data_IF_287406691302
#
_entry.id   IF_287406691302
#
_cell.length_a   1.000
_cell.length_b   1.000
_cell.length_c   1.000
_cell.angle_alpha   90.00
_cell.angle_beta   90.00
_cell.angle_gamma   90.00
#
_symmetry.space_group_name_H-M   'P 1'
#
loop_
_entity.id
_entity.type
_entity.pdbx_description
1 polymer ?
#
# COMPACT_ATOMS: atom_id res chain seq x y z
N UNK A 1 25.80 -8.56 12.17
CA UNK A 1 25.37 -9.58 13.38
C UNK A 1 23.97 -9.23 13.77
N UNK A 2 23.07 -9.32 13.80
CA UNK A 2 22.06 -9.52 14.80
C UNK A 2 22.19 -8.56 15.87
N UNK A 3 21.31 -7.73 16.37
CA UNK A 3 21.62 -7.27 17.55
C UNK A 3 21.05 -8.49 18.74
N UNK A 4 21.38 -8.69 19.72
CA UNK A 4 20.90 -9.81 20.85
C UNK A 4 19.18 -9.33 21.20
N UNK A 5 18.22 -9.98 21.74
CA UNK A 5 17.25 -9.50 22.06
C UNK A 5 17.75 -9.11 23.57
N UNK A 6 16.67 -8.16 24.18
CA UNK A 6 16.30 -7.30 25.41
C UNK A 6 17.12 -8.29 26.71
N UNK A 7 17.84 -7.54 27.61
CA UNK A 7 18.47 -8.48 28.81
C UNK A 7 17.54 -9.17 29.46
N UNK A 8 17.54 -10.15 30.37
CA UNK A 8 16.29 -10.88 30.46
C UNK A 8 15.90 -11.00 31.71
N UNK A 9 15.93 -8.92 32.48
CA UNK A 9 15.37 -8.35 33.33
C UNK A 9 13.79 -7.97 32.76
N UNK A 10 14.00 -7.46 31.35
CA UNK A 10 12.61 -7.48 30.24
C UNK A 10 12.05 -8.55 29.84
N UNK A 11 12.61 -10.02 30.14
CA UNK A 11 11.72 -10.96 29.49
C UNK A 11 10.35 -11.07 30.32
N UNK A 12 10.16 -11.25 31.69
CA UNK A 12 9.40 -11.20 32.39
C UNK A 12 7.99 -10.02 32.19
N UNK A 13 8.51 -9.00 31.90
CA UNK A 13 7.64 -7.99 31.93
C UNK A 13 7.16 -8.02 30.18
N UNK A 14 7.85 -8.54 29.06
CA UNK A 14 7.72 -8.89 28.24
C UNK A 14 6.78 -9.85 27.69
N UNK A 15 6.94 -11.49 28.29
CA UNK A 15 5.90 -12.08 29.05
C UNK A 15 3.97 -11.90 29.09
N UNK A 16 4.70 -11.01 30.78
CA UNK A 16 2.63 -10.54 31.07
C UNK A 16 2.12 -9.45 30.10
N UNK A 17 3.10 -8.49 29.74
CA UNK A 17 2.09 -7.90 28.60
C UNK A 17 1.78 -8.55 27.81
N UNK A 18 2.45 -9.33 26.85
CA UNK A 18 2.34 -9.69 25.93
C UNK A 18 0.69 -10.83 26.22
N UNK A 19 0.72 -11.52 28.00
CA UNK A 19 -0.31 -12.19 28.24
C UNK A 19 -1.49 -11.29 28.26
N UNK A 20 -1.15 -10.44 28.63
CA UNK A 20 -2.37 -8.92 29.06
C UNK A 20 -2.98 -9.00 27.24
N UNK A 21 -2.61 -9.54 26.07
CA UNK A 21 -3.01 -9.09 24.70
C UNK A 21 -2.20 -8.11 23.96
N UNK A 22 -1.60 -6.90 24.98
CA UNK A 22 -0.71 -6.08 24.33
C UNK A 22 -0.50 -6.07 22.95
N UNK A 23 -0.36 -5.36 21.82
CA UNK A 23 0.79 -5.30 20.49
C UNK A 23 1.76 -5.19 20.58
N UNK A 24 3.23 -5.44 19.82
CA UNK A 24 4.49 -5.11 20.00
C UNK A 24 4.59 -3.88 20.29
N UNK A 25 3.89 -2.67 19.41
CA UNK A 25 4.06 -1.13 19.64
C UNK A 25 3.92 -0.62 21.21
N UNK A 26 2.73 -1.40 21.60
CA UNK A 26 2.51 -0.99 22.85
C UNK A 26 3.14 -1.60 24.08
N UNK A 27 3.49 -2.69 24.41
CA UNK A 27 4.66 -3.91 24.52
C UNK A 27 6.07 -2.32 24.91
N UNK A 28 6.48 -2.16 23.79
CA UNK A 28 7.61 -1.13 23.64
C UNK A 28 7.72 -0.10 24.15
N UNK A 29 6.27 0.64 24.26
CA UNK A 29 6.04 2.35 24.85
C UNK A 29 6.10 1.85 26.53
N UNK A 30 5.24 0.94 26.49
CA UNK A 30 5.40 0.31 28.16
C UNK A 30 6.77 0.03 29.21
N UNK A 31 7.92 -0.55 28.25
CA UNK A 31 9.12 -1.07 28.74
C UNK A 31 9.91 0.33 27.89
N UNK A 32 9.46 1.27 27.58
CA UNK A 32 10.68 1.95 26.93
C UNK A 32 11.64 1.32 25.91
N UNK A 33 11.14 0.47 24.91
CA UNK A 33 12.12 -0.45 24.35
C UNK A 33 11.95 0.06 22.98
N UNK A 34 12.78 0.22 21.72
CA UNK A 34 12.87 0.08 20.14
C UNK A 34 11.57 -1.13 19.77
N UNK A 35 10.88 -1.06 19.80
CA UNK A 35 9.80 -1.87 18.65
C UNK A 35 10.47 -3.16 18.22
N UNK A 36 11.45 -3.19 17.83
CA UNK A 36 12.64 -4.00 17.21
C UNK A 36 12.98 -5.27 17.80
N UNK A 37 13.68 -4.19 19.23
CA UNK A 37 13.66 -5.34 19.96
C UNK A 37 12.96 -5.99 21.28
N UNK A 38 11.65 -5.58 21.37
CA UNK A 38 10.67 -6.68 21.43
C UNK A 38 10.15 -7.62 20.50
N UNK A 39 10.24 -7.41 19.29
CA UNK A 39 9.78 -8.22 18.04
C UNK A 39 10.82 -9.63 18.57
N UNK A 40 12.10 -9.21 18.48
CA UNK A 40 13.47 -10.53 18.80
C UNK A 40 13.35 -10.66 20.06
N UNK A 41 13.09 -10.66 21.34
CA UNK A 41 12.51 -10.82 22.24
C UNK A 41 11.54 -11.90 22.51
N UNK A 42 10.27 -11.29 21.92
CA UNK A 42 8.97 -12.30 21.69
C UNK A 42 9.31 -13.64 21.38
N UNK A 43 9.80 -13.45 20.03
CA UNK A 43 10.81 -14.56 19.07
C UNK A 43 11.60 -15.73 19.88
N UNK A 44 11.99 -15.05 20.28
CA UNK A 44 13.46 -15.63 21.69
C UNK A 44 12.71 -16.27 22.47
N UNK A 45 11.80 -15.70 23.16
CA UNK A 45 10.43 -16.29 23.61
C UNK A 45 9.45 -17.29 23.34
N UNK A 46 9.62 -17.12 22.30
CA UNK A 46 8.34 -18.64 21.53
C UNK A 46 7.02 -17.64 21.79
N UNK A 47 6.73 -16.40 21.56
CA UNK A 47 5.76 -15.65 21.90
C UNK A 47 5.10 -14.87 20.43
N UNK A 48 4.12 -15.08 20.50
CA UNK A 48 3.34 -14.89 18.72
C UNK A 48 2.17 -13.75 18.88
N UNK A 49 2.39 -12.85 17.78
CA UNK A 49 1.06 -11.71 18.31
C UNK A 49 0.49 -12.01 17.05
N UNK A 50 -1.00 -11.56 18.07
CA UNK A 50 -1.85 -11.98 16.80
C UNK A 50 -1.89 -11.11 16.07
N UNK A 51 -1.60 -11.45 14.88
CA UNK A 51 -2.19 -10.31 13.36
C UNK A 51 -2.97 -10.36 12.63
N UNK A 52 -3.97 -11.79 12.89
CA UNK A 52 -5.16 -11.89 12.21
C UNK A 52 -5.79 -10.77 12.64
N UNK A 53 -6.11 -9.21 13.23
CA UNK A 53 -7.01 -8.53 13.53
C UNK A 53 -6.25 -7.49 12.96
N UNK A 54 -4.68 -7.30 12.63
CA UNK A 54 -4.08 -6.24 11.84
C UNK A 54 -4.58 -6.49 10.22
N UNK A 55 -4.21 -8.03 9.85
CA UNK A 55 -4.91 -8.01 8.87
C UNK A 55 -6.22 -7.95 8.23
N UNK A 56 -6.83 -8.11 9.00
CA UNK A 56 -8.75 -7.77 8.58
C UNK A 56 -8.56 -6.08 8.42
N UNK A 57 -8.09 -5.63 9.38
CA UNK A 57 -8.17 -4.20 9.38
C UNK A 57 -7.38 -3.72 8.09
N UNK A 58 -6.64 -3.68 7.55
CA UNK A 58 -5.55 -3.72 6.26
C UNK A 58 -6.13 -4.04 4.86
N UNK A 59 -7.06 -5.06 5.15
CA UNK A 59 -7.49 -5.38 3.93
C UNK A 59 -9.05 -4.51 3.97
N UNK A 60 -9.51 -4.24 5.39
CA UNK A 60 -11.26 -3.32 5.42
C UNK A 60 -11.22 -1.71 4.79
N UNK A 61 -9.33 -1.24 5.05
CA UNK A 61 -8.76 0.36 4.54
C UNK A 61 -8.80 -0.09 3.15
N UNK A 62 -7.99 -1.63 2.83
CA UNK A 62 -8.07 -1.47 0.97
C UNK A 62 -9.07 -1.53 0.55
N UNK A 63 -10.14 -2.35 1.04
CA UNK A 63 -11.76 -1.99 0.42
C UNK A 63 -11.96 -0.90 0.18
N UNK A 64 -11.99 0.22 1.68
CA UNK A 64 -12.71 1.41 1.43
C UNK A 64 -11.94 2.03 0.61
N UNK A 65 -10.41 2.08 0.31
CA UNK A 65 -9.69 2.61 -0.83
C UNK A 65 -10.23 2.01 -2.19
N UNK A 66 -10.81 1.72 -2.24
CA UNK A 66 -10.78 0.76 -3.69
C UNK A 66 -11.86 1.49 -4.06
N UNK A 67 -12.93 1.16 -3.13
CA UNK A 67 -14.37 1.83 -3.15
C UNK A 67 -14.32 3.13 -3.36
N UNK A 68 -13.79 4.10 -2.52
CA UNK A 68 -13.42 5.77 -2.72
C UNK A 68 -12.82 5.52 -4.12
N UNK A 69 -11.83 4.95 -4.89
CA UNK A 69 -11.09 5.46 -5.62
C UNK A 69 -12.40 5.44 -6.96
N UNK A 70 -13.13 4.43 -6.68
CA UNK A 70 -13.94 3.96 -7.78
C UNK A 70 -15.53 5.12 -7.59
N UNK A 71 -15.50 5.66 -6.70
CA UNK A 71 -16.62 7.01 -6.97
C UNK A 71 -15.24 8.08 -7.63
N UNK A 72 -14.41 8.69 -7.01
CA UNK A 72 -13.91 9.70 -7.60
C UNK A 72 -13.79 9.57 -8.58
N UNK A 73 -13.28 8.28 -9.16
CA UNK A 73 -13.44 7.90 -11.10
C UNK A 73 -14.74 8.44 -11.55
N UNK A 74 -16.23 7.73 -11.12
CA UNK A 74 -17.53 8.24 -11.36
C UNK A 74 -17.40 9.85 -11.29
N UNK A 75 -17.17 10.67 -10.86
CA UNK A 75 -17.29 11.94 -9.80
C UNK A 75 -16.79 12.73 -11.27
N UNK A 76 -15.01 11.83 -11.46
CA UNK A 76 -14.12 12.89 -12.68
C UNK A 76 -15.12 12.58 -14.34
N UNK A 77 -15.58 11.31 -14.50
CA UNK A 77 -16.17 11.32 -15.60
C UNK A 77 -17.77 11.97 -15.54
N UNK A 78 -18.21 12.07 -14.63
CA UNK A 78 -19.99 13.13 -14.78
C UNK A 78 -19.46 14.53 -14.83
N UNK A 79 -18.04 14.97 -14.28
CA UNK A 79 -17.62 16.31 -14.62
C UNK A 79 -16.92 16.54 -16.19
N UNK A 80 -16.20 15.59 -16.58
CA UNK A 80 -15.63 15.74 -18.15
C UNK A 80 -17.17 15.34 -19.06
N UNK A 81 -18.17 14.88 -18.72
CA UNK A 81 -19.47 14.99 -19.33
C UNK A 81 -20.35 16.49 -19.74
N UNK A 82 -20.42 17.01 -17.64
CA UNK A 82 -20.89 18.43 -17.64
C UNK A 82 -19.54 19.31 -19.09
N UNK A 83 -18.83 19.34 -18.42
CA UNK A 83 -17.78 20.02 -19.48
C UNK A 83 -17.64 19.73 -20.63
N UNK A 84 -18.00 18.67 -21.62
CA UNK A 84 -18.46 18.42 -22.91
C UNK A 84 -19.86 19.05 -23.32
N UNK A 85 -20.75 18.60 -21.86
CA UNK A 85 -21.98 19.47 -22.87
C UNK A 85 -22.47 20.97 -22.76
N UNK A 86 -21.63 21.64 -21.76
CA UNK A 86 -21.28 23.33 -21.43
C UNK A 86 -20.20 23.75 -22.76
N UNK A 87 -19.93 23.27 -24.13
CA UNK A 87 -19.29 23.40 -24.61
C UNK A 87 -20.20 24.08 -25.77
N UNK A 88 -21.34 23.25 -25.84
CA UNK A 88 -22.51 23.22 -26.60
C UNK A 88 -23.56 24.12 -25.71
N UNK A 89 -23.74 24.84 -25.12
CA UNK A 89 -24.64 25.75 -24.05
C UNK A 89 -24.11 27.02 -24.32
N UNK A 90 -25.41 28.26 -24.69
CA UNK A 90 -25.38 29.62 -24.38
C UNK A 90 -24.05 30.27 -23.65
N UNK A 91 -23.39 30.83 -23.85
CA UNK A 91 -22.47 31.24 -22.80
C UNK A 91 -21.91 33.05 -23.27
N UNK A 92 -21.64 33.49 -21.98
CA UNK A 92 -21.14 34.72 -22.47
C UNK A 92 -20.03 34.75 -21.41
N UNK A 93 -19.10 36.19 -22.14
CA UNK A 93 -17.36 35.79 -21.72
C UNK A 93 -17.70 37.31 -22.34
N UNK A 94 -16.98 37.73 -20.57
CA UNK A 94 -17.00 39.08 -20.39
C UNK A 94 -15.39 39.77 -20.52
N UNK A 95 -14.95 40.43 -21.19
CA UNK A 95 -13.94 41.43 -21.39
C UNK A 95 -13.59 42.46 -21.11
N UNK A 96 -12.53 43.21 -20.49
CA UNK A 96 -12.00 44.16 -19.71
C UNK A 96 -11.14 44.03 -20.42
N UNK A 97 -10.99 46.28 -21.05
CA UNK A 97 -10.13 46.26 -22.05
C UNK A 97 -10.48 47.58 -22.43
N UNK A 98 -9.73 48.46 -23.53
CA UNK A 98 -8.83 49.68 -23.76
C UNK A 98 -8.22 50.43 -23.26
N UNK A 99 -8.39 52.21 -23.24
CA UNK A 99 -7.40 53.17 -22.54
C UNK A 99 -7.85 53.13 -21.22
N UNK A 100 -9.19 52.43 -21.34
CA UNK A 100 -9.85 53.55 -19.80
C UNK A 100 -10.36 51.93 -19.61
N UNK A 101 -10.10 50.89 -19.36
CA UNK A 101 -10.49 49.60 -18.92
C UNK A 101 -11.86 49.25 -18.79
N UNK A 102 -12.99 49.64 -19.69
CA UNK A 102 -14.40 49.65 -19.43
C UNK A 102 -14.59 47.64 -19.59
N UNK A 103 -15.72 47.20 -19.01
CA UNK A 103 -16.23 46.02 -18.88
C UNK A 103 -17.27 46.27 -20.25
N UNK A 104 -16.82 44.86 -20.95
CA UNK A 104 -17.56 44.21 -22.39
C UNK A 104 -18.33 43.21 -21.81
N UNK A 105 -19.70 42.59 -22.22
CA UNK A 105 -19.89 41.03 -22.20
C UNK A 105 -20.68 41.02 -23.43
N UNK A 106 -20.71 39.47 -23.67
CA UNK A 106 -21.17 38.77 -24.87
C UNK A 106 -21.72 37.63 -24.65
N UNK A 107 -22.56 37.46 -25.13
CA UNK A 107 -23.28 36.20 -25.17
C UNK A 107 -23.18 35.46 -26.62
N UNK A 108 -22.75 34.63 -26.70
CA UNK A 108 -22.67 33.48 -27.70
C UNK A 108 -24.28 32.69 -27.80
N UNK A 109 -24.17 32.20 -28.43
CA UNK A 109 -25.34 30.98 -28.60
C UNK A 109 -24.50 29.29 -28.00
N UNK A 110 -23.73 29.18 -28.38
CA UNK A 110 -22.35 28.41 -28.02
C UNK A 110 -21.04 28.84 -27.31
N UNK A 111 -20.41 27.69 -26.46
CA UNK A 111 -18.99 28.31 -26.23
C UNK A 111 -18.12 29.23 -27.45
N UNK A 112 -17.57 29.77 -27.26
CA UNK A 112 -16.71 30.46 -28.29
C UNK A 112 -15.46 29.71 -28.06
N UNK A 113 -14.72 29.84 -29.34
CA UNK A 113 -13.62 28.41 -29.86
C UNK A 113 -12.55 28.63 -28.66
N UNK A 114 -12.11 29.33 -27.71
CA UNK A 114 -11.15 29.89 -26.93
C UNK A 114 -11.57 29.12 -26.14
N UNK A 115 -12.91 29.51 -25.46
CA UNK A 115 -13.64 28.45 -24.53
C UNK A 115 -13.95 27.43 -24.47
N UNK A 116 -14.28 26.85 -25.86
CA UNK A 116 -14.10 25.30 -26.18
C UNK A 116 -12.52 24.54 -26.02
N UNK A 117 -11.89 25.02 -26.61
CA UNK A 117 -10.71 24.73 -26.38
C UNK A 117 -10.40 24.28 -24.57
N UNK A 118 -10.16 25.61 -24.01
CA UNK A 118 -10.16 25.25 -22.49
C UNK A 118 -10.97 24.08 -21.81
N UNK A 119 -12.37 24.26 -21.88
CA UNK A 119 -13.24 23.51 -21.48
C UNK A 119 -12.86 21.71 -21.94
N UNK A 120 -12.74 21.44 -23.15
CA UNK A 120 -12.20 20.15 -23.58
C UNK A 120 -10.72 20.08 -22.93
N UNK A 121 -10.07 21.08 -22.90
CA UNK A 121 -8.34 20.32 -22.46
C UNK A 121 -8.99 19.70 -21.03
N UNK A 122 -9.48 20.59 -19.89
CA UNK A 122 -10.00 20.11 -18.58
C UNK A 122 -10.98 18.91 -18.60
N UNK A 123 -11.58 18.55 -19.53
CA UNK A 123 -12.23 17.54 -19.77
C UNK A 123 -11.42 16.10 -19.92
N UNK A 124 -10.55 16.55 -21.13
CA UNK A 124 -9.01 15.40 -21.47
C UNK A 124 -8.49 15.16 -20.48
N UNK A 125 -8.10 16.28 -19.40
CA UNK A 125 -7.45 15.86 -18.05
C UNK A 125 -7.95 15.06 -17.13
N UNK A 126 -9.41 15.36 -17.13
CA UNK A 126 -10.06 14.43 -15.69
C UNK A 126 -10.09 12.99 -16.35
N UNK A 127 -10.53 13.15 -17.63
CA UNK A 127 -10.23 11.59 -18.14
C UNK A 127 -9.30 10.85 -18.16
N UNK A 128 -7.85 11.48 -18.12
CA UNK A 128 -6.42 11.06 -18.34
C UNK A 128 -6.23 10.49 -16.98
N UNK A 129 -6.53 11.42 -16.00
CA UNK A 129 -7.15 10.80 -14.46
C UNK A 129 -7.87 9.95 -13.94
N UNK A 130 -8.86 9.82 -14.44
CA UNK A 130 -9.79 8.71 -14.44
C UNK A 130 -9.11 7.50 -14.84
N UNK A 131 -8.63 7.39 -16.37
CA UNK A 131 -7.87 6.46 -16.39
C UNK A 131 -7.16 5.81 -15.57
N UNK A 132 -6.30 6.53 -14.77
CA UNK A 132 -5.11 6.17 -13.72
C UNK A 132 -5.91 5.70 -12.40
N UNK A 133 -6.83 6.17 -12.30
CA UNK A 133 -7.74 5.56 -11.11
C UNK A 133 -8.38 4.44 -10.89
N UNK A 134 -9.21 4.07 -12.58
CA UNK A 134 -9.14 2.55 -12.99
C UNK A 134 -7.82 1.95 -13.07
N UNK A 135 -7.36 1.37 -12.63
CA UNK A 135 -6.15 0.26 -13.16
C UNK A 135 -6.71 -1.10 -14.02
N UNK A 136 -6.51 -1.01 -15.12
CA UNK A 136 -6.56 -2.32 -16.00
C UNK A 136 -7.14 -3.66 -14.93
N UNK A 137 -7.64 -4.36 -15.12
CA UNK A 137 -8.00 -5.68 -13.68
C UNK A 137 -6.80 -6.71 -13.93
N UNK A 138 -5.55 -6.17 -15.15
CA UNK A 138 -4.32 -7.11 -15.27
C UNK A 138 -3.79 -6.76 -14.36
N UNK A 139 -3.80 -6.01 -13.98
CA UNK A 139 -2.10 -5.38 -13.14
C UNK A 139 -2.41 -5.93 -11.40
N UNK A 140 -3.44 -6.12 -11.33
CA UNK A 140 -3.98 -6.96 -9.90
C UNK A 140 -3.65 -8.26 -9.42
N UNK A 141 -3.89 -8.88 -11.08
CA UNK A 141 -3.07 -10.20 -11.43
C UNK A 141 -2.02 -10.23 -11.46
N UNK A 142 -1.56 -9.86 -12.36
CA UNK A 142 -0.25 -9.55 -12.54
C UNK A 142 0.85 -9.50 -11.15
N UNK A 143 0.45 -8.79 -10.59
CA UNK A 143 1.13 -8.68 -9.10
C UNK A 143 1.00 -10.11 -8.28
N UNK A 144 -0.25 -10.41 -8.06
CA UNK A 144 -0.50 -11.37 -7.36
C UNK A 144 0.32 -12.65 -7.70
N UNK A 145 0.25 -12.82 -8.79
CA UNK A 145 0.69 -14.00 -9.39
C UNK A 145 2.39 -13.73 -9.21
N UNK A 146 3.01 -13.23 -9.43
CA UNK A 146 4.70 -12.81 -8.97
C UNK A 146 4.58 -13.18 -7.33
N UNK A 147 3.71 -12.64 -6.24
CA UNK A 147 3.85 -12.76 -5.15
C UNK A 147 3.68 -14.05 -5.18
N UNK A 148 2.77 -15.45 -5.46
CA UNK A 148 2.68 -16.60 -5.08
C UNK A 148 3.75 -17.14 -6.05
N UNK A 149 4.77 -16.91 -6.84
CA UNK A 149 5.85 -16.98 -7.41
C UNK A 149 6.92 -16.98 -6.44
N UNK A 150 7.39 -15.68 -6.06
CA UNK A 150 8.29 -15.42 -5.10
C UNK A 150 7.83 -16.34 -3.85
N UNK A 151 7.09 -16.42 -3.32
CA UNK A 151 6.78 -17.31 -2.15
C UNK A 151 7.07 -18.59 -2.25
N UNK A 152 6.53 -19.20 -3.59
CA UNK A 152 7.12 -20.66 -3.77
C UNK A 152 8.76 -21.02 -4.11
N UNK A 153 9.41 -19.91 -5.17
CA UNK A 153 11.04 -20.02 -4.73
C UNK A 153 11.71 -19.58 -3.19
N UNK A 154 11.02 -19.10 -2.32
CA UNK A 154 11.55 -18.99 -1.11
C UNK A 154 11.24 -20.36 -0.28
N UNK A 155 10.43 -20.71 -0.19
CA UNK A 155 9.59 -22.01 -0.56
C UNK A 155 10.54 -23.72 -0.33
N UNK A 156 11.18 -23.06 -1.68
CA UNK A 156 12.10 -24.30 -2.60
C UNK A 156 13.45 -23.86 -1.74
N UNK A 157 13.78 -23.14 -1.39
CA UNK A 157 14.90 -22.87 -1.16
C UNK A 157 15.13 -22.75 0.28
N UNK A 158 14.17 -22.82 1.03
CA UNK A 158 14.61 -23.39 2.49
C UNK A 158 14.63 -25.01 2.53
N UNK A 159 13.68 -25.63 1.50
CA UNK A 159 13.77 -26.70 1.62
C UNK A 159 15.23 -27.37 1.01
N UNK A 160 15.49 -26.91 -0.14
CA UNK A 160 17.44 -27.23 -0.37
C UNK A 160 17.98 -27.13 0.91
N UNK A 161 17.92 -26.00 1.63
CA UNK A 161 18.91 -25.92 2.77
C UNK A 161 18.93 -26.41 3.83
N UNK A 162 17.63 -27.22 4.07
CA UNK A 162 16.91 -28.26 5.06
C UNK A 162 17.69 -29.50 4.62
N UNK A 163 17.48 -29.88 3.43
CA UNK A 163 18.34 -30.97 2.98
C UNK A 163 19.63 -31.37 3.15
N UNK A 164 20.22 -30.00 2.48
CA UNK A 164 21.74 -29.91 2.92
C UNK A 164 22.22 -30.24 4.23
N UNK A 165 21.42 -29.51 5.32
CA UNK A 165 22.04 -29.56 6.73
C UNK A 165 21.74 -31.27 7.27
N UNK A 166 20.90 -31.87 6.51
CA UNK A 166 20.09 -33.05 6.75
C UNK A 166 20.91 -34.23 6.46
N UNK A 167 21.68 -33.84 5.07
CA UNK A 167 23.14 -34.65 4.46
C UNK A 167 23.97 -34.62 5.04
N UNK A 168 24.76 -33.28 5.89
CA UNK A 168 25.99 -33.25 6.57
C UNK A 168 25.83 -33.85 7.58
N UNK A 169 24.62 -34.08 8.48
CA UNK A 169 24.31 -34.73 9.89
C UNK A 169 24.52 -36.08 9.83
N UNK A 170 24.25 -36.62 8.61
CA UNK A 170 24.15 -38.19 8.29
C UNK A 170 25.65 -38.78 7.97
N UNK A 171 26.55 -37.84 7.49
CA UNK A 171 27.61 -37.92 6.98
C UNK A 171 28.75 -38.16 7.97
N UNK A 172 28.75 -38.04 9.36
CA UNK A 172 29.33 -38.20 9.73
C UNK A 172 29.87 -39.86 9.97
N UNK A 173 30.98 -40.45 9.90
CA UNK A 173 31.18 -41.62 10.43
C UNK A 173 31.67 -42.34 11.78
N UNK A 174 31.01 -42.82 12.43
CA UNK A 174 31.62 -43.36 13.33
C UNK A 174 32.74 -43.99 13.75
N UNK A 175 34.13 -43.28 13.18
CA UNK A 175 35.06 -44.31 12.87
C UNK A 175 36.65 -43.36 13.84
N UNK A 176 36.75 -44.12 15.07
CA UNK A 176 37.86 -43.87 16.26
C UNK A 176 37.48 -44.36 17.33
N UNK A 177 38.21 -45.42 17.64
CA UNK A 177 38.62 -45.92 19.25
C UNK A 177 39.52 -47.54 18.91
N UNK A 178 40.54 -48.30 18.71
CA UNK A 178 41.64 -47.45 19.74
C UNK A 178 42.56 -48.57 19.67
N UNK A 179 44.29 -48.33 19.19
CA UNK A 179 45.58 -49.27 19.39
C UNK A 179 45.26 -49.98 20.76
N UNK A 180 45.62 -51.35 20.36
CA UNK A 180 46.89 -51.87 20.66
C UNK A 180 47.15 -53.23 20.69
#
# INVERSE_FOLDING_TARGET
MPKPPLPEEFHDQVRELHALGYGRNRIAREINQAPVMVSRTAEYLGLTFDRSRIEAATKARLADLAERRTMLAEDLLSDAEKLRAQMWEPTTVYSFGGKDNTYEDHTFDEAPAAEKRALMATAATAIDRLLKLVPAEDATNLDQAKSMLGSLGDALTAFSRAQDEQEDTAGEPLGGEGRA
#
